data_IF_052744411634
#
_entry.id   IF_052744411634
#
_cell.length_a   1.000
_cell.length_b   1.000
_cell.length_c   1.000
_cell.angle_alpha   90.00
_cell.angle_beta   90.00
_cell.angle_gamma   90.00
#
_symmetry.space_group_name_H-M   'P 1'
#
loop_
_entity.id
_entity.type
_entity.pdbx_description
1 polymer ?
#
# COMPACT_ATOMS: atom_id res chain seq x y z
N UNK A 1 -11.29 1.88 -19.93
CA UNK A 1 -9.87 2.09 -19.51
C UNK A 1 -9.98 2.68 -18.49
N UNK A 2 -8.93 2.23 -16.87
CA UNK A 2 -8.31 3.28 -16.16
C UNK A 2 -7.46 4.27 -16.52
N UNK A 3 -8.14 5.48 -15.98
CA UNK A 3 -7.39 6.74 -16.95
C UNK A 3 -6.28 6.98 -16.67
N UNK A 4 -5.49 7.80 -17.45
CA UNK A 4 -4.12 7.95 -18.07
C UNK A 4 -3.19 8.06 -16.65
N UNK A 5 -3.13 7.11 -15.55
CA UNK A 5 -2.37 7.89 -14.36
C UNK A 5 -0.67 7.35 -14.62
N UNK A 6 -0.14 7.74 -13.41
CA UNK A 6 1.67 7.08 -13.17
C UNK A 6 1.56 6.58 -12.11
N UNK A 7 2.61 5.56 -11.72
CA UNK A 7 3.12 5.55 -10.27
C UNK A 7 4.52 5.11 -10.32
N UNK A 8 5.37 6.04 -8.94
CA UNK A 8 6.51 5.59 -8.89
C UNK A 8 7.28 5.32 -7.67
N UNK A 9 7.49 4.23 -7.80
CA UNK A 9 8.35 3.90 -6.51
C UNK A 9 9.96 5.01 -6.40
N UNK A 10 9.93 5.86 -5.62
CA UNK A 10 10.75 6.50 -4.84
C UNK A 10 11.53 5.45 -3.43
N UNK A 11 12.75 6.02 -3.83
CA UNK A 11 13.61 5.05 -2.26
C UNK A 11 14.65 6.07 -2.16
N UNK A 12 15.10 5.74 -0.93
CA UNK A 12 16.28 6.65 -0.19
C UNK A 12 16.35 8.23 -0.44
N UNK A 13 14.21 8.72 -0.06
CA UNK A 13 14.49 10.22 -0.41
C UNK A 13 14.21 10.76 1.35
N UNK A 14 14.26 12.12 1.13
CA UNK A 14 14.33 13.05 2.31
C UNK A 14 12.80 13.51 2.54
N UNK A 15 12.09 12.68 3.91
CA UNK A 15 10.42 12.69 4.21
C UNK A 15 9.56 14.04 3.77
N UNK A 16 10.44 15.26 4.10
CA UNK A 16 9.94 16.38 4.15
C UNK A 16 9.54 17.56 3.00
N UNK A 17 10.88 17.18 2.53
CA UNK A 17 11.03 17.27 1.05
C UNK A 17 10.42 16.84 0.00
N UNK A 18 9.94 14.98 0.31
CA UNK A 18 8.74 14.46 -0.63
C UNK A 18 7.52 15.21 -0.41
N UNK A 19 6.99 14.95 1.05
CA UNK A 19 5.49 15.80 1.41
C UNK A 19 5.32 17.24 1.21
N UNK A 20 6.34 18.21 1.02
CA UNK A 20 6.23 19.59 0.58
C UNK A 20 6.03 19.42 -1.28
N UNK A 21 6.82 18.64 -1.64
CA UNK A 21 6.66 18.33 -3.19
C UNK A 21 5.07 17.83 -3.42
N UNK A 22 4.69 16.77 -2.83
CA UNK A 22 3.52 16.36 -3.38
C UNK A 22 2.04 16.98 -2.56
N UNK A 23 2.61 17.79 -1.52
CA UNK A 23 1.27 18.91 -1.18
C UNK A 23 1.21 20.24 -1.86
N UNK A 24 2.57 20.50 -2.98
CA UNK A 24 2.37 21.67 -3.77
C UNK A 24 1.59 21.08 -4.96
N UNK A 25 1.02 19.84 -5.37
CA UNK A 25 0.72 19.47 -6.34
C UNK A 25 -0.93 18.95 -6.53
N UNK A 26 -1.62 19.13 -6.51
CA UNK A 26 -3.29 18.51 -6.86
C UNK A 26 -3.45 17.32 -7.35
N UNK A 27 -2.18 16.92 -8.14
CA UNK A 27 -2.59 15.89 -9.20
C UNK A 27 -1.24 14.76 -8.54
N UNK A 28 -0.79 14.87 -7.75
CA UNK A 28 -0.09 13.81 -6.88
C UNK A 28 -0.47 13.48 -5.28
N UNK A 29 -0.16 12.24 -5.15
CA UNK A 29 -0.04 11.48 -3.88
C UNK A 29 0.53 10.46 -3.51
N UNK A 30 1.00 10.26 -2.20
CA UNK A 30 1.82 9.37 -1.66
C UNK A 30 0.85 8.32 -1.88
N UNK A 31 0.49 7.10 -2.38
CA UNK A 31 -0.28 5.94 -2.98
C UNK A 31 0.05 4.89 -2.01
N UNK A 32 1.25 4.75 -1.99
CA UNK A 32 1.93 3.70 -0.99
C UNK A 32 3.06 4.01 0.28
N UNK A 33 2.91 3.98 1.63
CA UNK A 33 3.51 4.71 2.61
C UNK A 33 4.50 3.19 2.77
N UNK A 34 4.98 2.69 2.14
CA UNK A 34 5.67 1.00 2.21
C UNK A 34 6.76 1.31 3.88
N UNK A 35 7.80 2.37 3.71
CA UNK A 35 8.49 1.84 5.05
C UNK A 35 9.31 3.63 5.06
N UNK A 36 10.11 3.93 5.88
CA UNK A 36 10.62 4.89 6.37
C UNK A 36 11.64 5.56 4.39
N UNK A 37 11.98 4.10 3.80
CA UNK A 37 12.83 4.79 2.92
C UNK A 37 12.48 4.40 1.40
N UNK A 38 11.22 3.88 1.71
CA UNK A 38 10.27 3.68 0.14
C UNK A 38 9.05 4.21 0.28
N UNK A 39 8.42 4.53 -1.19
CA UNK A 39 7.03 5.27 -1.08
C UNK A 39 6.93 5.02 -2.51
N UNK A 40 5.76 4.60 -2.56
CA UNK A 40 5.12 4.79 -4.14
C UNK A 40 3.95 6.67 -4.30
N UNK A 41 4.50 7.41 -4.96
CA UNK A 41 3.80 8.42 -5.71
C UNK A 41 2.88 7.91 -6.68
N UNK A 42 1.24 8.48 -6.73
CA UNK A 42 0.54 8.40 -8.64
C UNK A 42 -0.01 9.23 -8.38
N UNK A 43 -0.37 9.47 -9.55
CA UNK A 43 -1.23 10.50 -10.11
C UNK A 43 -1.29 10.68 -11.83
N UNK A 44 -1.17 12.17 -11.71
CA UNK A 44 -1.05 12.45 -13.41
C UNK A 44 0.62 12.22 -13.49
N UNK A 45 0.40 11.39 -15.12
CA UNK A 45 1.85 11.17 -15.54
C UNK A 45 2.83 12.75 -15.27
N UNK A 46 2.36 13.54 -16.01
CA UNK A 46 3.74 14.82 -16.09
C UNK A 46 3.70 15.23 -14.08
N UNK A 47 3.04 15.58 -13.18
CA UNK A 47 2.91 15.74 -12.30
C UNK A 47 3.88 14.23 -11.27
N UNK A 48 3.22 13.15 -11.54
CA UNK A 48 4.51 11.90 -11.03
C UNK A 48 6.24 12.00 -11.13
N UNK A 49 5.61 12.62 -12.89
CA UNK A 49 7.09 12.59 -13.15
C UNK A 49 8.19 14.12 -12.66
N UNK A 50 7.39 15.30 -12.80
CA UNK A 50 8.13 16.29 -11.62
C UNK A 50 8.22 16.19 -10.53
N UNK A 51 7.72 15.55 -10.06
CA UNK A 51 8.06 14.97 -8.43
C UNK A 51 9.06 14.17 -8.33
N UNK A 52 8.89 13.14 -8.80
CA UNK A 52 10.58 12.69 -9.01
C UNK A 52 11.55 12.93 -9.96
N UNK A 53 11.73 14.12 -10.50
CA UNK A 53 12.75 14.55 -10.79
C UNK A 53 13.38 15.54 -9.98
N UNK A 54 12.39 16.58 -9.47
CA UNK A 54 12.50 17.46 -8.32
C UNK A 54 13.43 16.81 -6.59
N UNK A 55 12.75 15.78 -6.16
CA UNK A 55 12.78 14.73 -5.53
C UNK A 55 14.37 14.57 -5.45
N UNK A 56 15.37 14.70 -4.22
CA UNK A 56 16.52 14.07 -3.71
C UNK A 56 16.07 13.53 -3.29
N UNK A 57 16.48 11.96 -4.13
CA UNK A 57 16.42 10.36 -3.84
C UNK A 57 17.44 9.36 -4.24
N UNK A 58 17.72 8.52 -3.54
CA UNK A 58 18.44 7.58 -4.27
C UNK A 58 17.92 6.92 -5.80
N UNK A 59 16.61 6.45 -5.43
CA UNK A 59 16.32 5.94 -7.03
C UNK A 59 14.60 6.30 -7.02
N UNK A 60 14.27 6.67 -8.06
CA UNK A 60 12.77 6.81 -8.57
C UNK A 60 12.90 5.67 -9.80
N UNK A 61 12.05 4.78 -9.50
CA UNK A 61 11.11 3.68 -10.73
C UNK A 61 9.88 4.12 -11.34
N UNK A 62 9.60 4.28 -11.92
CA UNK A 62 8.03 4.10 -12.71
C UNK A 62 7.51 2.65 -12.94
N UNK A 63 6.57 2.71 -12.30
CA UNK A 63 5.74 0.89 -11.88
C UNK A 63 5.14 0.73 -13.78
N UNK A 64 5.04 -0.66 -14.21
CA UNK A 64 4.59 -0.78 -15.12
C UNK A 64 2.86 -1.25 -14.93
N UNK A 65 2.47 -0.30 -14.99
CA UNK A 65 0.72 0.07 -14.13
C UNK A 65 -0.15 0.73 -15.24
N UNK A 66 -1.02 0.63 -15.04
CA UNK A 66 -1.93 1.46 -16.40
C UNK A 66 -2.73 2.43 -15.39
N UNK A 67 -2.98 2.84 -13.96
CA UNK A 67 -3.74 3.94 -13.55
C UNK A 67 -2.47 4.35 -12.24
N UNK A 68 -3.36 5.31 -11.84
CA UNK A 68 -3.10 6.16 -10.45
C UNK A 68 -3.70 5.29 -9.42
N UNK A 69 -3.16 4.07 -9.33
CA UNK A 69 -3.87 3.48 -8.05
C UNK A 69 -4.01 4.14 -6.67
N UNK A 70 -4.43 4.19 -5.57
CA UNK A 70 -4.73 4.51 -3.91
C UNK A 70 -4.38 6.13 -4.21
N UNK A 71 -5.53 6.68 -5.19
CA UNK A 71 -5.34 8.09 -5.36
C UNK A 71 -6.69 8.51 -5.81
N UNK A 72 -7.22 9.76 -5.57
CA UNK A 72 -8.65 10.29 -6.44
C UNK A 72 -9.02 9.57 -7.59
N UNK A 73 -8.24 9.39 -8.21
CA UNK A 73 -8.26 9.18 -9.76
C UNK A 73 -9.39 7.74 -9.69
N UNK A 74 -8.79 6.78 -8.53
CA UNK A 74 -9.96 5.70 -8.33
C UNK A 74 -11.15 5.52 -8.25
N UNK A 75 -11.86 7.19 -8.23
CA UNK A 75 -12.85 7.30 -7.68
C UNK A 75 -14.33 6.81 -8.72
N UNK A 76 -14.15 6.39 -9.62
CA UNK A 76 -14.78 5.90 -10.76
C UNK A 76 -14.98 4.52 -10.43
N UNK A 77 -14.04 3.87 -10.95
CA UNK A 77 -13.73 2.45 -10.54
C UNK A 77 -14.07 2.09 -8.89
N UNK A 78 -13.92 2.99 -8.20
CA UNK A 78 -14.07 2.61 -6.63
C UNK A 78 -15.65 2.34 -6.97
N UNK A 79 -16.14 3.39 -6.84
CA UNK A 79 -17.80 2.89 -7.05
C UNK A 79 -18.60 2.22 -8.16
N UNK A 80 -18.07 1.94 -8.62
CA UNK A 80 -17.94 0.58 -9.68
C UNK A 80 -17.89 -0.59 -8.46
N UNK A 81 -16.65 -0.51 -7.99
CA UNK A 81 -16.10 -1.88 -7.14
C UNK A 81 -16.98 -1.56 -5.73
N UNK A 82 -17.49 -0.79 -5.21
CA UNK A 82 -18.64 -0.35 -4.28
C UNK A 82 -20.10 -1.02 -4.10
N UNK A 83 -20.15 -0.89 -5.22
CA UNK A 83 -21.68 -1.43 -5.69
C UNK A 83 -21.48 -2.96 -5.86
N UNK A 84 -20.86 -3.46 -6.31
CA UNK A 84 -20.51 -4.98 -6.51
C UNK A 84 -20.34 -5.24 -5.17
N UNK A 85 -19.57 -5.03 -4.49
CA UNK A 85 -19.40 -5.01 -2.77
C UNK A 85 -20.56 -5.33 -1.89
N UNK A 86 -21.64 -4.17 -2.04
CA UNK A 86 -22.91 -3.81 -1.49
C UNK A 86 -23.54 -4.87 -1.84
N UNK A 87 -23.76 -6.34 -2.61
CA UNK A 87 -24.04 -7.20 -3.17
C UNK A 87 -23.48 -8.55 -2.28
N UNK A 88 -22.49 -8.34 -1.89
CA UNK A 88 -21.48 -9.85 -0.94
C UNK A 88 -22.19 -8.94 0.69
N UNK A 89 -22.15 -10.87 1.27
CA UNK A 89 -22.38 -10.44 2.49
C UNK A 89 -21.01 -10.59 2.93
N UNK A 90 -20.58 -10.00 4.36
CA UNK A 90 -19.13 -10.50 4.79
C UNK A 90 -19.28 -10.99 5.96
N UNK A 91 -18.85 -12.01 6.54
CA UNK A 91 -18.82 -12.72 8.04
C UNK A 91 -17.82 -12.69 8.70
N UNK A 92 -17.70 -12.27 9.88
CA UNK A 92 -16.70 -11.62 10.74
C UNK A 92 -15.56 -12.81 10.75
N UNK A 93 -14.53 -12.44 10.69
CA UNK A 93 -13.50 -13.17 10.51
C UNK A 93 -12.77 -13.61 11.49
N UNK A 94 -12.74 -15.03 12.04
CA UNK A 94 -11.86 -15.59 13.17
C UNK A 94 -10.65 -14.72 13.21
N UNK A 95 -9.71 -14.43 12.70
CA UNK A 95 -8.05 -13.51 12.81
C UNK A 95 -8.81 -11.94 12.23
N UNK A 96 -8.48 -10.84 13.15
CA UNK A 96 -8.47 -9.45 13.07
C UNK A 96 -7.49 -9.40 12.45
N UNK A 97 -8.32 -8.50 10.63
CA UNK A 97 -7.67 -7.89 9.96
C UNK A 97 -7.21 -6.35 9.84
N UNK A 98 -5.78 -6.10 9.48
CA UNK A 98 -5.58 -4.92 9.35
C UNK A 98 -5.58 -3.99 7.95
N UNK A 99 -6.78 -3.40 7.76
CA UNK A 99 -6.72 -2.70 6.84
C UNK A 99 -5.52 -1.89 6.41
N UNK A 100 -5.14 -1.68 5.01
CA UNK A 100 -4.37 -0.24 4.81
C UNK A 100 -4.71 0.66 4.77
N UNK A 101 -6.34 1.26 4.65
CA UNK A 101 -6.60 2.45 4.71
C UNK A 101 -6.52 3.23 6.27
N UNK A 102 -6.95 2.25 7.50
CA UNK A 102 -6.77 2.67 8.69
C UNK A 102 -5.66 2.10 8.99
N UNK A 103 -4.66 1.33 8.74
CA UNK A 103 -3.68 0.34 9.79
C UNK A 103 -4.13 -0.28 10.87
N UNK A 104 -5.24 0.04 11.25
CA UNK A 104 -5.71 -0.58 12.73
C UNK A 104 -6.66 -2.44 11.87
N UNK A 105 -6.42 -3.14 13.10
CA UNK A 105 -6.94 -4.41 12.90
C UNK A 105 -8.68 -4.61 13.30
N UNK A 106 -9.14 -4.98 12.80
CA UNK A 106 -10.80 -5.36 13.16
C UNK A 106 -11.19 -6.81 12.87
N UNK A 107 -12.36 -7.44 13.57
CA UNK A 107 -12.77 -8.66 13.02
C UNK A 107 -14.25 -8.21 12.75
N UNK A 108 -14.77 -6.74 13.01
CA UNK A 108 -16.17 -6.52 12.40
C UNK A 108 -15.97 -6.38 10.79
N UNK A 109 -17.12 -7.04 10.67
CA UNK A 109 -17.84 -7.42 9.09
C UNK A 109 -18.24 -5.80 8.29
N UNK A 110 -18.39 -5.02 9.09
CA UNK A 110 -19.44 -4.00 7.92
C UNK A 110 -17.97 -2.96 8.29
N UNK A 111 -16.94 -2.47 8.71
CA UNK A 111 -15.81 -2.12 9.00
C UNK A 111 -15.00 -2.71 7.74
N UNK A 112 -14.65 -3.84 7.83
CA UNK A 112 -14.06 -4.69 6.94
C UNK A 112 -14.16 -4.21 5.09
N UNK A 113 -16.19 -4.24 5.07
CA UNK A 113 -16.49 -3.67 3.75
C UNK A 113 -16.44 -2.23 3.53
N UNK A 114 -16.64 -1.23 4.58
CA UNK A 114 -16.27 -0.11 4.42
C UNK A 114 -14.89 0.37 4.09
N UNK A 115 -13.66 -0.13 4.77
CA UNK A 115 -12.30 -0.05 4.54
C UNK A 115 -12.21 -0.49 3.11
N UNK A 116 -12.37 -1.99 2.58
CA UNK A 116 -12.37 -2.65 1.04
C UNK A 116 -12.88 -1.41 0.71
N UNK A 117 -14.15 -0.79 0.48
CA UNK A 117 -14.84 0.29 -0.10
C UNK A 117 -13.95 1.10 -0.25
N UNK A 118 -13.22 1.82 0.37
CA UNK A 118 -12.64 2.97 0.53
C UNK A 118 -11.08 3.09 0.21
N UNK A 119 -10.43 2.07 0.03
CA UNK A 119 -9.00 1.32 -0.15
C UNK A 119 -8.36 1.69 -1.68
N UNK A 120 -9.37 1.72 -2.40
CA UNK A 120 -9.18 2.03 -4.24
C UNK A 120 -8.84 3.57 -3.96
N UNK A 121 -9.26 4.52 -3.40
CA UNK A 121 -9.26 6.12 -3.25
C UNK A 121 -8.12 6.35 -2.41
N UNK A 122 -7.67 5.40 -1.41
CA UNK A 122 -7.25 6.08 -0.23
C UNK A 122 -5.78 5.70 -0.20
N UNK A 123 -4.49 5.95 0.94
CA UNK A 123 -3.28 5.31 0.62
C UNK A 123 -2.70 3.81 1.26
N UNK A 124 -2.10 3.42 0.78
CA UNK A 124 -1.59 1.87 1.74
C UNK A 124 -0.66 2.53 2.71
N UNK A 125 -0.98 2.07 3.97
CA UNK A 125 -0.66 2.74 5.41
C UNK A 125 0.79 1.83 5.72
N UNK A 126 1.12 1.04 4.78
CA UNK A 126 2.49 -0.43 5.47
C UNK A 126 2.97 0.08 6.39
N UNK A 127 4.16 1.20 6.17
CA UNK A 127 4.62 1.22 6.96
C UNK A 127 3.97 1.23 8.72
N UNK A 128 3.05 1.88 8.78
CA UNK A 128 2.36 1.81 9.83
C UNK A 128 1.33 0.39 10.72
N UNK A 129 1.20 -0.04 9.37
CA UNK A 129 0.44 -1.50 9.67
C UNK A 129 2.09 -2.36 10.39
N UNK A 130 3.10 -2.10 9.50
CA UNK A 130 4.42 -2.89 9.96
C UNK A 130 4.76 -2.52 11.47
N UNK A 131 4.98 -1.35 11.93
CA UNK A 131 4.86 -0.71 13.14
C UNK A 131 3.78 -1.17 14.16
N UNK A 132 2.74 -1.41 13.96
CA UNK A 132 1.79 -1.98 14.67
C UNK A 132 1.99 -3.80 14.85
N UNK A 133 2.22 -4.35 14.03
CA UNK A 133 2.11 -5.41 14.20
C UNK A 133 3.69 -6.13 15.39
N UNK A 134 4.59 -5.30 14.78
CA UNK A 134 5.62 -5.03 15.88
C UNK A 134 5.57 -4.98 17.43
N UNK A 135 4.84 -3.71 17.29
CA UNK A 135 4.10 -2.95 18.69
C UNK A 135 2.97 -4.10 19.06
N UNK A 136 2.18 -4.79 18.42
CA UNK A 136 1.72 -5.89 19.13
C UNK A 136 2.44 -7.05 19.74
N UNK A 137 3.93 -7.55 19.76
CA UNK A 137 4.78 -8.32 20.09
C UNK A 137 4.79 -9.59 19.15
N UNK A 138 3.92 -9.71 17.74
CA UNK A 138 4.31 -10.11 16.92
C UNK A 138 5.78 -10.34 16.67
N UNK A 139 6.39 -11.98 17.01
CA UNK A 139 7.85 -11.99 16.24
C UNK A 139 7.61 -12.74 14.97
N UNK A 140 7.07 -13.40 14.55
CA UNK A 140 6.83 -13.89 13.38
C UNK A 140 5.72 -13.35 12.11
N UNK A 141 6.44 -13.43 11.08
CA UNK A 141 5.96 -13.15 9.79
C UNK A 141 6.15 -14.28 9.01
N UNK A 142 4.33 -14.22 8.38
CA UNK A 142 5.15 -15.34 6.74
C UNK A 142 4.26 -14.62 5.95
N UNK A 143 4.66 -14.15 5.34
CA UNK A 143 4.19 -14.04 3.09
C UNK A 143 4.07 -14.78 2.90
N UNK A 144 2.89 -15.34 2.78
CA UNK A 144 2.04 -15.87 1.18
C UNK A 144 1.57 -15.22 0.30
N UNK A 145 2.32 -15.92 -0.73
CA UNK A 145 2.10 -15.53 -2.29
C UNK A 145 3.49 -15.69 -3.18
N UNK A 146 3.42 -15.23 -4.50
CA UNK A 146 4.75 -15.31 -4.96
C UNK A 146 5.65 -13.81 -4.60
N UNK A 147 7.04 -14.63 -4.76
CA UNK A 147 7.77 -13.14 -4.54
C UNK A 147 8.22 -12.96 -2.99
N UNK A 148 9.11 -11.73 -2.92
CA UNK A 148 9.67 -11.27 -1.24
C UNK A 148 9.37 -10.33 -0.97
N UNK A 149 8.63 -9.41 -1.26
CA UNK A 149 8.48 -7.72 -1.28
C UNK A 149 8.18 -7.50 0.00
N UNK A 150 7.23 -8.27 0.58
CA UNK A 150 6.59 -7.34 2.23
C UNK A 150 7.44 -7.85 3.24
N UNK A 151 8.23 -9.34 3.03
CA UNK A 151 9.17 -9.92 3.58
C UNK A 151 10.38 -8.87 3.72
N UNK A 152 10.77 -8.23 2.43
CA UNK A 152 12.08 -7.53 2.36
C UNK A 152 11.73 -6.07 3.10
N UNK A 153 10.06 -5.47 3.14
CA UNK A 153 10.27 -4.69 3.86
C UNK A 153 9.71 -4.93 4.90
N UNK A 154 9.82 -5.96 5.82
CA UNK A 154 9.90 -5.99 6.90
C UNK A 154 10.89 -5.85 7.77
N UNK A 155 11.69 -6.93 6.84
CA UNK A 155 13.18 -7.38 7.38
C UNK A 155 13.89 -6.01 7.23
N UNK A 156 13.68 -4.69 6.86
CA UNK A 156 14.11 -3.21 6.83
C UNK A 156 13.56 -2.78 8.55
N UNK A 157 12.27 -3.08 8.53
CA UNK A 157 11.48 -2.12 9.28
C UNK A 157 11.25 -2.50 10.42
N UNK A 158 11.26 -3.45 10.99
CA UNK A 158 11.12 -4.45 12.08
C UNK A 158 12.08 -5.66 12.34
N UNK A 159 13.54 -5.13 12.73
CA UNK A 159 14.65 -5.72 13.33
C UNK A 159 14.01 -6.89 13.77
N UNK A 160 15.04 -8.31 14.37
CA UNK A 160 14.03 -8.96 15.12
C UNK A 160 12.79 -9.62 14.91
N UNK A 161 11.89 -9.57 14.12
CA UNK A 161 10.59 -9.78 13.65
C UNK A 161 11.39 -11.41 12.40
N UNK A 162 11.08 -12.69 12.85
CA UNK A 162 11.44 -13.54 11.87
C UNK A 162 10.21 -13.62 10.95
N UNK A 163 11.42 -13.83 9.65
CA UNK A 163 10.59 -14.09 8.65
C UNK A 163 9.89 -15.72 7.65
N UNK A 164 9.48 -15.47 7.77
CA UNK A 164 8.75 -16.96 6.64
C UNK A 164 8.20 -16.52 5.43
N UNK A 165 8.39 -17.61 4.28
CA UNK A 165 7.72 -17.07 2.86
C UNK A 165 7.12 -18.57 2.50
N UNK A 166 5.75 -18.07 1.86
CA UNK A 166 5.41 -19.46 1.06
C UNK A 166 4.73 -19.40 -0.33
N UNK A 167 5.41 -19.34 -1.11
CA UNK A 167 5.69 -18.91 -2.59
C UNK A 167 4.75 -19.51 -3.33
N UNK A 168 4.89 -20.75 -3.33
CA UNK A 168 4.27 -22.04 -3.84
C UNK A 168 3.84 -23.24 -3.55
N UNK A 169 2.72 -24.13 -3.53
CA UNK A 169 2.99 -25.23 -3.28
C UNK A 169 3.59 -26.28 -2.95
N UNK A 170 4.97 -26.41 -3.12
CA UNK A 170 6.29 -26.85 -3.30
C UNK A 170 6.82 -26.54 -1.59
N UNK A 171 6.51 -25.15 -1.47
CA UNK A 171 7.00 -24.39 -0.33
C UNK A 171 6.19 -24.66 1.20
N UNK A 172 4.89 -25.62 0.58
CA UNK A 172 3.95 -25.99 2.00
C UNK A 172 4.58 -27.59 2.48
N UNK A 173 5.68 -28.01 1.53
CA UNK A 173 6.38 -29.39 2.35
C UNK A 173 5.48 -30.45 2.07
N UNK A 174 4.42 -30.15 1.00
CA UNK A 174 3.32 -31.16 1.18
C UNK A 174 3.51 -32.25 -0.52
#
# INVERSE_FOLDING_TARGET
>A
AVGDGAMTAVMGFDRAELESLVAASDAVVIANDNSRTQVVISGSPTAVARVGESLRCRRAIPLAVSGAFHSPWMAEPAAAFAATLATITFAAPETPVISNASASATADAAALKANLTRQMTTPVRWRETMDRIAAAGIDTVVEIGPGTVLSGLFKRSTPGVGLSQIGSVAALGL
#
